data_IF_353806595190
#
_entry.id   IF_353806595190
#
_cell.length_a   1.000
_cell.length_b   1.000
_cell.length_c   1.000
_cell.angle_alpha   90.00
_cell.angle_beta   90.00
_cell.angle_gamma   90.00
#
_symmetry.space_group_name_H-M   'P 1'
#
loop_
_entity.id
_entity.type
_entity.pdbx_description
1 polymer ?
#
# COMPACT_ATOMS: atom_id res chain seq x y z
N UNK A 1 -3.53 16.48 7.24
CA UNK A 1 -4.69 15.17 6.79
C UNK A 1 -5.70 15.65 5.50
N UNK A 2 -5.06 17.21 4.80
CA UNK A 2 -6.35 17.45 3.93
C UNK A 2 -6.12 16.95 2.28
N UNK A 3 -4.39 16.99 2.42
CA UNK A 3 -3.94 16.57 1.10
C UNK A 3 -3.81 15.64 0.54
N UNK A 4 -4.03 14.68 1.07
CA UNK A 4 -4.22 13.24 0.03
C UNK A 4 -5.29 12.87 0.17
N UNK A 5 -6.42 13.34 0.26
CA UNK A 5 -8.03 13.08 0.18
C UNK A 5 -8.19 14.01 -1.45
N UNK A 6 -7.39 15.15 -1.63
CA UNK A 6 -7.38 15.23 -2.75
C UNK A 6 -7.09 15.22 -4.00
N UNK A 7 -5.99 14.31 -3.71
CA UNK A 7 -4.96 14.06 -4.40
C UNK A 7 -5.56 12.75 -5.20
N UNK A 8 -6.13 11.43 -4.58
CA UNK A 8 -7.39 10.26 -5.14
C UNK A 8 -7.97 10.96 -5.70
N UNK A 9 -8.97 12.15 -5.46
CA UNK A 9 -10.25 12.69 -6.17
C UNK A 9 -9.46 13.40 -7.16
N UNK A 10 -8.28 13.70 -7.23
CA UNK A 10 -8.64 14.55 -8.34
C UNK A 10 -7.57 13.94 -9.70
N UNK A 11 -7.32 12.75 -9.69
CA UNK A 11 -6.95 12.22 -10.43
C UNK A 11 -7.92 11.26 -10.97
N UNK A 12 -8.45 10.75 -10.41
CA UNK A 12 -9.92 10.12 -10.49
C UNK A 12 -10.95 10.85 -11.56
N UNK A 13 -10.92 12.04 -11.58
CA UNK A 13 -11.73 12.96 -12.17
C UNK A 13 -11.16 13.43 -13.45
N UNK A 14 -9.81 13.66 -13.99
CA UNK A 14 -9.48 14.36 -14.59
C UNK A 14 -9.40 13.29 -15.79
N UNK A 15 -9.21 11.77 -15.84
CA UNK A 15 -8.25 11.07 -16.97
C UNK A 15 -9.57 10.14 -17.63
N UNK A 16 -10.83 10.39 -17.70
CA UNK A 16 -12.13 10.29 -18.16
C UNK A 16 -13.32 11.00 -18.62
N UNK A 17 -13.18 11.45 -19.58
CA UNK A 17 -14.53 12.18 -20.55
C UNK A 17 -15.26 11.37 -20.74
N UNK A 18 -16.44 10.79 -20.29
CA UNK A 18 -18.13 9.90 -20.63
C UNK A 18 -18.01 9.84 -21.94
N UNK A 19 -17.95 10.57 -22.41
CA UNK A 19 -18.13 11.00 -24.37
C UNK A 19 -17.34 10.34 -25.58
N UNK A 20 -16.39 9.60 -24.46
CA UNK A 20 -15.69 8.46 -25.74
C UNK A 20 -16.13 6.73 -25.83
N UNK A 21 -16.36 6.73 -24.46
CA UNK A 21 -17.36 5.35 -24.04
C UNK A 21 -18.24 4.74 -24.98
N UNK A 22 -19.17 4.90 -26.02
CA UNK A 22 -19.60 4.06 -26.83
C UNK A 22 -19.48 3.87 -27.72
N UNK A 23 -18.14 4.16 -29.05
CA UNK A 23 -17.46 3.55 -29.35
C UNK A 23 -16.02 2.65 -29.28
N UNK A 24 -15.63 2.53 -28.44
CA UNK A 24 -14.93 1.60 -27.71
C UNK A 24 -15.40 0.12 -27.26
N UNK A 25 -16.55 0.21 -27.57
CA UNK A 25 -16.76 -1.05 -26.98
C UNK A 25 -16.83 -2.41 -27.82
N UNK A 26 -15.64 -2.25 -28.82
CA UNK A 26 -15.44 -3.37 -29.73
C UNK A 26 -13.75 -3.51 -30.16
N UNK A 27 -12.83 -3.59 -29.06
CA UNK A 27 -11.51 -3.69 -28.89
C UNK A 27 -11.09 -4.12 -27.79
N UNK A 28 -11.20 -5.43 -27.94
CA UNK A 28 -10.75 -6.76 -27.17
C UNK A 28 -10.53 -6.23 -25.54
N UNK A 29 -10.94 -7.25 -24.92
CA UNK A 29 -11.02 -7.86 -23.85
C UNK A 29 -9.48 -7.93 -23.23
N UNK A 30 -8.63 -7.07 -23.28
CA UNK A 30 -7.36 -7.28 -22.58
C UNK A 30 -7.64 -7.26 -21.00
N UNK A 31 -7.61 -8.11 -20.15
CA UNK A 31 -7.52 -8.15 -18.82
C UNK A 31 -6.75 -7.10 -18.05
N UNK A 32 -7.93 -5.77 -17.65
CA UNK A 32 -7.03 -4.17 -16.94
C UNK A 32 -5.76 -4.89 -16.16
N UNK A 33 -4.67 -4.30 -16.70
CA UNK A 33 -3.54 -4.33 -15.67
C UNK A 33 -3.55 -4.11 -14.55
N UNK A 34 -3.23 -5.08 -13.15
CA UNK A 34 -3.58 -4.49 -12.10
C UNK A 34 -2.38 -3.15 -11.76
N UNK A 35 -2.58 -2.51 -10.59
CA UNK A 35 -1.86 -1.46 -10.55
C UNK A 35 -1.05 -2.08 -9.27
N UNK A 36 0.14 -2.44 -9.47
CA UNK A 36 1.21 -2.64 -8.36
C UNK A 36 1.72 -1.63 -7.24
N UNK A 37 1.12 -1.62 -6.26
CA UNK A 37 1.51 -1.02 -5.03
C UNK A 37 2.58 -1.48 -4.05
N UNK A 38 3.17 -0.57 -3.35
CA UNK A 38 3.49 -0.70 -2.45
C UNK A 38 3.19 0.59 -1.10
N UNK A 39 2.40 -0.29 0.16
CA UNK A 39 2.25 0.49 0.84
C UNK A 39 3.31 0.77 2.51
N UNK A 40 3.76 2.27 2.69
CA UNK A 40 4.19 2.48 3.44
C UNK A 40 4.08 2.07 5.10
N UNK A 41 5.06 1.43 5.88
CA UNK A 41 4.52 0.80 7.39
C UNK A 41 3.66 1.96 8.31
N UNK A 42 4.01 3.53 7.72
CA UNK A 42 3.00 4.55 8.53
C UNK A 42 1.57 4.19 8.52
N UNK A 43 1.27 3.81 6.98
CA UNK A 43 -0.53 3.57 7.20
C UNK A 43 -1.04 2.27 7.71
N UNK A 44 -0.25 1.05 7.52
CA UNK A 44 -0.18 -0.01 8.70
C UNK A 44 -0.36 0.33 10.24
N UNK A 45 0.50 1.39 10.35
CA UNK A 45 0.69 1.63 11.62
C UNK A 45 -0.97 2.79 11.87
N UNK A 46 -1.20 3.46 11.13
CA UNK A 46 -2.42 4.43 11.10
C UNK A 46 -3.60 3.23 10.68
N UNK A 47 -3.61 2.31 10.58
CA UNK A 47 -4.55 1.66 10.34
C UNK A 47 -4.92 0.37 11.58
N UNK A 48 -3.35 0.67 12.14
CA UNK A 48 -4.30 -0.06 13.49
C UNK A 48 -4.53 0.85 14.83
N UNK A 49 -4.00 2.16 14.41
CA UNK A 49 -4.63 3.12 15.36
C UNK A 49 -5.89 3.69 15.48
N UNK A 50 -6.54 3.78 13.88
CA UNK A 50 -7.66 4.37 13.44
C UNK A 50 -8.58 3.77 12.73
N UNK A 51 -9.89 3.66 13.32
CA UNK A 51 -11.13 2.98 12.21
C UNK A 51 -10.95 3.29 11.14
N UNK A 52 -10.89 5.13 10.92
CA UNK A 52 -10.84 5.46 9.69
C UNK A 52 -9.90 5.07 8.56
N UNK A 53 -8.69 4.99 8.51
CA UNK A 53 -7.66 4.25 8.05
C UNK A 53 -7.71 2.90 8.07
N UNK A 54 -7.85 2.42 9.22
CA UNK A 54 -8.31 0.63 8.88
C UNK A 54 -9.53 0.93 7.62
N UNK A 55 -10.62 1.04 7.63
CA UNK A 55 -11.55 1.11 6.48
C UNK A 55 -11.11 1.25 5.10
N UNK A 56 -10.09 2.77 4.83
CA UNK A 56 -9.42 2.92 3.82
C UNK A 56 -8.98 2.17 3.40
N UNK A 57 -7.54 1.39 3.75
CA UNK A 57 -6.57 0.34 3.80
C UNK A 57 -7.11 -1.00 3.76
N UNK A 58 -8.62 -1.60 3.83
CA UNK A 58 -9.13 -2.42 4.00
C UNK A 58 -10.03 -2.99 2.76
N UNK A 59 -10.93 -1.95 2.33
CA UNK A 59 -11.92 -1.12 1.67
C UNK A 59 -11.86 -0.89 0.41
N UNK A 60 -10.64 -0.02 0.13
CA UNK A 60 -10.46 0.93 -1.03
C UNK A 60 -8.95 0.29 -1.48
N UNK A 61 -8.14 -0.34 -0.93
CA UNK A 61 -7.28 -1.11 -1.23
C UNK A 61 -7.09 -2.26 -1.01
N UNK A 62 -6.91 -3.01 0.27
CA UNK A 62 -6.71 -4.65 -0.17
C UNK A 62 -7.63 -5.56 -0.75
N UNK A 63 -9.11 -4.48 -0.59
CA UNK A 63 -10.32 -5.55 -1.12
C UNK A 63 -10.63 -4.99 -3.29
N UNK A 64 -9.85 -4.21 -3.14
CA UNK A 64 -9.69 -3.92 -4.45
C UNK A 64 -9.04 -4.62 -5.79
N UNK A 65 -9.94 -5.43 -6.42
CA UNK A 65 -9.79 -5.74 -7.59
C UNK A 65 -8.45 -5.82 -8.76
N UNK A 66 -8.29 -4.09 -8.64
CA UNK A 66 -7.94 -3.64 -9.72
C UNK A 66 -5.85 -3.51 -8.89
N UNK A 67 -5.93 -3.58 -7.98
CA UNK A 67 -5.01 -3.35 -7.27
C UNK A 67 -4.41 -4.62 -6.64
N UNK A 68 -2.41 -4.21 -6.84
CA UNK A 68 -1.86 -5.25 -6.19
C UNK A 68 -1.29 -4.89 -5.37
N UNK A 69 -1.11 -5.15 -3.67
CA UNK A 69 -0.39 -4.81 -2.83
C UNK A 69 1.11 -5.50 -2.77
N UNK A 70 2.35 -5.26 -2.27
CA UNK A 70 3.12 -5.93 -2.33
C UNK A 70 3.85 -5.56 -0.65
N UNK A 71 4.26 -6.48 -0.06
CA UNK A 71 5.09 -5.94 1.06
C UNK A 71 6.50 -7.00 1.42
N UNK A 72 7.53 -6.37 1.93
CA UNK A 72 8.85 -6.85 2.31
C UNK A 72 8.81 -7.85 3.79
N UNK A 73 10.12 -8.38 3.88
CA UNK A 73 10.59 -8.63 5.65
C UNK A 73 10.65 -7.95 5.98
N UNK A 74 11.44 -6.50 5.43
CA UNK A 74 12.28 -5.22 6.08
C UNK A 74 10.82 -4.53 6.19
N UNK A 75 9.48 -4.28 5.75
CA UNK A 75 8.57 -3.42 6.20
C UNK A 75 7.74 -4.16 7.28
N UNK A 76 7.60 -5.62 7.60
CA UNK A 76 6.95 -5.94 8.56
C UNK A 76 8.34 -6.15 9.48
N UNK A 77 9.64 -5.95 10.14
CA UNK A 77 10.30 -5.72 10.71
C UNK A 77 10.35 -4.14 11.29
N UNK A 78 10.23 -3.24 10.45
CA UNK A 78 9.45 -1.89 10.60
C UNK A 78 8.87 -2.15 11.39
N UNK A 79 7.46 -2.38 10.86
CA UNK A 79 6.03 -2.25 11.37
C UNK A 79 6.63 -2.93 12.85
N UNK A 80 7.26 -4.15 13.06
CA UNK A 80 7.24 -4.65 14.60
C UNK A 80 7.89 -3.52 15.33
N UNK A 81 8.74 -3.14 14.76
CA UNK A 81 9.90 -2.19 15.55
C UNK A 81 9.01 -0.95 15.82
N UNK A 82 8.43 0.07 14.96
CA UNK A 82 7.73 0.77 14.81
C UNK A 82 6.86 0.50 15.81
N UNK A 83 5.83 0.22 16.23
CA UNK A 83 4.47 -0.84 17.06
C UNK A 83 4.36 -0.87 17.97
N UNK A 84 6.08 -1.29 18.54
CA UNK A 84 6.43 -1.65 20.18
C UNK A 84 7.18 -0.75 20.67
N UNK A 85 6.83 0.62 20.25
CA UNK A 85 7.23 1.72 20.62
C UNK A 85 6.56 2.19 21.97
N UNK A 86 7.13 2.68 22.92
CA UNK A 86 5.89 3.03 24.16
C UNK A 86 4.80 3.80 24.26
N UNK A 87 4.91 5.07 22.75
CA UNK A 87 3.89 5.65 22.67
C UNK A 87 2.36 4.90 21.89
N UNK A 88 2.89 3.66 21.64
CA UNK A 88 1.68 3.19 20.99
C UNK A 88 1.20 2.06 21.84
N UNK A 89 1.22 2.13 22.54
CA UNK A 89 1.14 0.77 24.11
C UNK A 89 0.30 1.40 24.93
N UNK A 90 -0.47 2.45 25.00
CA UNK A 90 -1.55 3.23 25.43
C UNK A 90 -2.77 3.52 24.79
N UNK A 91 -2.47 2.93 23.24
CA UNK A 91 -3.11 2.96 22.21
C UNK A 91 -3.73 1.45 22.02
N UNK A 92 -3.02 0.99 21.53
CA UNK A 92 -3.16 -0.89 21.18
C UNK A 92 -1.90 -1.33 21.59
N UNK A 93 -2.56 -2.89 22.28
CA UNK A 93 -1.35 -4.06 22.62
C UNK A 93 -0.95 -4.31 21.13
N UNK A 94 0.15 -4.86 21.82
CA UNK A 94 1.30 -5.35 20.73
C UNK A 94 0.16 -6.72 20.19
N UNK A 95 0.08 -7.56 20.60
CA UNK A 95 -0.77 -8.84 20.43
C UNK A 95 -1.89 -8.12 18.75
N UNK A 96 -3.13 -7.42 19.46
CA UNK A 96 -4.09 -6.64 18.78
C UNK A 96 -3.06 -6.42 17.10
N UNK A 97 -1.85 -5.99 17.54
CA UNK A 97 -1.97 -4.67 16.13
C UNK A 97 -0.85 -5.91 15.34
N UNK A 98 -0.21 -7.17 15.37
CA UNK A 98 0.22 -8.27 15.33
C UNK A 98 -0.77 -9.29 14.78
N UNK A 99 -1.89 -9.19 15.09
CA UNK A 99 -3.15 -9.73 14.95
C UNK A 99 -3.52 -9.41 13.52
N UNK A 100 -4.07 -8.02 13.65
CA UNK A 100 -4.53 -7.06 12.62
C UNK A 100 -3.36 -7.40 11.40
N UNK A 101 -1.93 -7.22 11.71
CA UNK A 101 -0.74 -7.14 10.19
C UNK A 101 -1.18 -8.92 9.63
N UNK A 102 -1.28 -9.68 10.69
CA UNK A 102 -1.34 -11.11 10.20
C UNK A 102 -2.77 -11.47 9.17
N UNK A 103 -3.50 -10.67 9.45
CA UNK A 103 -4.95 -11.07 8.77
C UNK A 103 -4.62 -9.89 8.00
N UNK A 104 -3.87 -9.02 7.53
CA UNK A 104 -3.76 -7.86 6.71
C UNK A 104 -3.02 -8.59 5.22
N UNK A 105 -1.31 -9.21 6.23
CA UNK A 105 -0.76 -10.33 5.27
C UNK A 105 -1.36 -11.35 4.26
N UNK A 106 -2.41 -11.46 4.40
CA UNK A 106 -3.86 -12.74 3.68
C UNK A 106 -3.39 -12.44 2.12
N UNK A 107 -3.78 -10.62 2.28
CA UNK A 107 -4.30 -10.07 1.15
C UNK A 107 -3.10 -9.26 0.54
N UNK A 108 -1.87 -9.61 0.83
CA UNK A 108 -0.96 -8.73 0.25
C UNK A 108 0.25 -10.13 -0.01
N UNK A 109 1.31 -9.31 -1.44
CA UNK A 109 1.85 -10.07 -2.29
C UNK A 109 3.54 -9.75 -1.73
N UNK A 110 4.52 -11.15 -0.90
CA UNK A 110 5.35 -11.27 -0.18
C UNK A 110 6.20 -10.72 -1.70
N UNK A 111 7.28 -10.07 -1.23
CA UNK A 111 8.52 -9.91 -2.44
C UNK A 111 9.72 -10.26 -1.50
N UNK A 112 10.59 -10.52 -2.18
CA UNK A 112 12.29 -10.47 -1.46
C UNK A 112 12.98 -9.80 -2.50
N UNK A 113 13.09 -8.87 -1.95
CA UNK A 113 14.60 -7.52 -2.61
C UNK A 113 15.63 -8.71 -1.89
N UNK A 114 16.56 -9.13 -4.01
CA UNK A 114 17.56 -9.54 -3.70
C UNK A 114 18.69 -8.45 -3.04
N UNK A 115 18.19 -7.45 -3.63
CA UNK A 115 19.26 -6.64 -4.09
C UNK A 115 18.96 -5.38 -3.54
N UNK A 116 19.21 -4.76 -2.73
CA UNK A 116 18.76 -3.36 -2.26
C UNK A 116 19.92 -2.35 -3.66
N UNK A 117 19.30 -1.35 -4.07
CA UNK A 117 20.15 -0.62 -5.14
C UNK A 117 21.28 0.33 -4.10
N UNK A 118 22.47 0.51 -3.91
CA UNK A 118 23.16 1.63 -3.59
C UNK A 118 23.08 2.45 -4.06
N UNK A 119 21.59 3.19 -3.86
CA UNK A 119 22.03 4.66 -4.36
C UNK A 119 21.39 5.72 -3.46
N UNK A 120 21.14 5.38 -2.41
CA UNK A 120 21.11 6.76 -1.52
C UNK A 120 21.55 6.51 -0.51
N UNK A 121 21.89 7.51 0.16
CA UNK A 121 23.15 7.87 1.01
C UNK A 121 22.17 8.16 2.44
N UNK A 122 21.22 8.45 2.56
CA UNK A 122 20.39 7.55 3.83
C UNK A 122 19.42 6.54 3.67
N UNK A 123 20.27 5.37 4.53
CA UNK A 123 19.91 4.12 4.36
C UNK A 123 18.37 3.33 5.17
N UNK A 124 17.39 4.51 5.75
CA UNK A 124 16.41 3.97 6.66
C UNK A 124 15.42 3.30 5.33
N UNK A 125 15.07 4.30 4.11
CA UNK A 125 13.97 3.90 3.13
C UNK A 125 14.18 3.36 2.09
N UNK A 126 15.27 2.61 1.68
CA UNK A 126 16.16 2.51 0.21
C UNK A 126 15.55 0.46 -0.11
N UNK A 127 15.02 -0.15 1.29
CA UNK A 127 14.36 -1.19 1.08
C UNK A 127 12.86 -1.22 0.28
N UNK A 128 12.02 0.16 0.54
CA UNK A 128 10.75 0.87 -0.08
C UNK A 128 11.10 0.50 -1.46
N UNK A 129 12.33 1.63 -2.03
CA UNK A 129 12.98 1.49 -3.54
C UNK A 129 13.06 -0.13 -4.12
N UNK A 130 13.61 -0.81 -3.57
CA UNK A 130 13.97 -2.09 -3.80
C UNK A 130 12.56 -3.02 -3.84
N UNK A 131 11.53 -2.77 -2.95
CA UNK A 131 10.40 -3.33 -3.46
C UNK A 131 9.82 -2.91 -4.75
N UNK A 132 9.91 -1.62 -4.69
CA UNK A 132 8.81 -0.77 -5.79
C UNK A 132 9.43 -0.95 -7.30
N UNK A 133 10.66 -1.42 -7.27
CA UNK A 133 11.52 -1.46 -8.50
C UNK A 133 11.41 -3.40 -8.88
N UNK A 134 11.09 -4.41 -7.99
CA UNK A 134 11.13 -5.41 -7.90
C UNK A 134 9.64 -5.58 -8.28
N UNK A 135 8.52 -5.28 -7.91
CA UNK A 135 7.09 -5.23 -8.25
C UNK A 135 6.68 -4.27 -9.94
N UNK A 136 8.05 -3.38 -10.08
CA UNK A 136 7.40 -2.36 -11.24
C UNK A 136 5.87 -1.90 -10.43
N UNK A 137 6.25 -1.03 -9.38
CA UNK A 137 5.22 0.08 -8.62
C UNK A 137 4.68 0.79 -9.84
N UNK A 138 3.56 1.18 -9.89
CA UNK A 138 3.03 2.24 -10.36
C UNK A 138 2.77 3.23 -9.42
N UNK A 139 3.71 3.98 -8.88
CA UNK A 139 3.81 4.60 -8.12
C UNK A 139 2.95 6.05 -7.75
#
# INVERSE_FOLDING_TARGET
MIFLKNWIRSFLIQTYPLKIFKKKLQLTAMPERKINVVIDTNWYISACLNRSSRRILYYEILKNPHIKVFYSKELLQEFEDVISRPKFRKIISYDQAIRFMSLAFLLLNKVTVQSIPQVVRDTDDDYLLGICEHCNADF
#
